data_IF_428595241564
#
_entry.id   IF_428595241564
#
_cell.length_a   1.000
_cell.length_b   1.000
_cell.length_c   1.000
_cell.angle_alpha   90.00
_cell.angle_beta   90.00
_cell.angle_gamma   90.00
#
_symmetry.space_group_name_H-M   'P 1'
#
loop_
_entity.id
_entity.type
_entity.pdbx_description
1 polymer ?
#
# COMPACT_ATOMS: atom_id res chain seq x y z
N UNK A 1 9.21 2.91 -12.54
CA UNK A 1 7.95 3.53 -13.00
C UNK A 1 7.93 3.39 -14.64
N UNK A 2 6.63 2.79 -14.92
CA UNK A 2 6.87 2.69 -16.27
C UNK A 2 6.33 4.30 -17.01
N UNK A 3 7.48 4.56 -18.21
CA UNK A 3 7.20 6.06 -19.14
C UNK A 3 6.52 5.28 -19.88
N UNK A 4 4.87 6.17 -20.65
CA UNK A 4 4.53 5.79 -21.56
C UNK A 4 5.51 6.44 -22.88
N UNK A 5 6.69 5.54 -23.51
CA UNK A 5 7.11 5.43 -24.63
C UNK A 5 8.30 6.82 -24.13
N UNK A 6 8.78 6.24 -23.16
CA UNK A 6 9.69 7.32 -22.51
C UNK A 6 9.17 8.65 -21.78
N UNK A 7 7.71 8.97 -21.90
CA UNK A 7 7.32 10.24 -21.35
C UNK A 7 6.64 10.02 -19.83
N UNK A 8 6.64 10.56 -18.95
CA UNK A 8 6.06 11.14 -17.82
C UNK A 8 5.36 11.79 -18.10
N UNK A 9 3.71 11.19 -17.08
CA UNK A 9 2.64 12.12 -17.23
C UNK A 9 2.46 12.43 -15.41
N UNK A 10 2.44 13.66 -15.53
CA UNK A 10 2.64 15.23 -14.75
C UNK A 10 1.42 16.24 -13.98
N UNK A 11 0.77 15.46 -12.98
CA UNK A 11 -0.66 15.97 -12.98
C UNK A 11 -0.20 17.62 -12.63
N UNK A 12 0.37 17.93 -11.98
CA UNK A 12 0.86 19.81 -11.57
C UNK A 12 0.82 20.40 -13.27
N UNK A 13 1.22 19.69 -13.67
CA UNK A 13 1.95 20.07 -15.11
C UNK A 13 0.84 19.90 -15.83
N UNK A 14 0.33 18.95 -16.28
CA UNK A 14 -1.32 18.70 -17.04
C UNK A 14 -2.30 19.71 -16.61
N UNK A 15 -2.62 19.86 -14.94
CA UNK A 15 -3.60 21.17 -14.54
C UNK A 15 -3.41 22.43 -14.73
N UNK A 16 -1.39 22.61 -15.24
CA UNK A 16 -1.15 23.75 -15.67
C UNK A 16 -1.14 23.90 -17.13
N UNK A 17 -1.86 23.26 -17.76
CA UNK A 17 -1.89 23.51 -19.03
C UNK A 17 -0.29 22.95 -20.19
N UNK A 18 0.62 22.42 -19.56
CA UNK A 18 1.78 21.88 -20.31
C UNK A 18 2.04 20.59 -21.05
N UNK A 19 1.21 20.13 -20.12
CA UNK A 19 1.02 18.68 -21.11
C UNK A 19 -0.37 18.29 -21.08
N UNK A 20 -0.40 16.56 -21.90
CA UNK A 20 -1.86 16.11 -21.79
C UNK A 20 -1.85 14.85 -20.78
N UNK A 21 -3.24 14.54 -20.78
CA UNK A 21 -3.40 13.02 -20.22
C UNK A 21 -3.05 11.79 -20.70
N UNK A 22 -2.35 11.40 -19.24
CA UNK A 22 -1.68 9.85 -20.08
C UNK A 22 -2.75 9.28 -20.42
N UNK A 23 -2.78 8.16 -21.25
CA UNK A 23 -4.43 7.18 -21.83
C UNK A 23 -4.45 6.72 -20.68
N UNK A 24 -5.53 5.92 -20.53
CA UNK A 24 -6.49 4.97 -19.66
C UNK A 24 -5.48 3.73 -18.78
N UNK A 25 -5.61 3.80 -17.77
CA UNK A 25 -4.73 3.15 -16.99
C UNK A 25 -3.05 3.32 -17.02
N UNK A 26 -2.42 4.65 -17.62
CA UNK A 26 -1.24 5.10 -16.97
C UNK A 26 -1.27 5.49 -15.60
N UNK A 27 0.28 5.60 -15.45
CA UNK A 27 0.50 6.15 -14.15
C UNK A 27 0.71 7.54 -14.26
N UNK A 28 0.21 8.38 -13.09
CA UNK A 28 0.84 9.87 -13.28
C UNK A 28 1.36 9.98 -11.91
N UNK A 29 2.91 11.07 -11.94
CA UNK A 29 3.06 11.55 -10.92
C UNK A 29 2.20 12.57 -10.69
N UNK A 30 1.89 12.82 -9.03
CA UNK A 30 1.25 13.78 -8.46
C UNK A 30 2.21 15.62 -8.60
N UNK A 31 3.44 15.71 -8.79
CA UNK A 31 4.15 16.41 -9.20
C UNK A 31 5.33 16.09 -9.38
N UNK A 32 6.62 16.81 -9.70
CA UNK A 32 7.80 16.50 -9.81
C UNK A 32 8.46 16.33 -8.46
N UNK A 33 9.10 14.86 -8.29
CA UNK A 33 9.84 14.51 -6.86
C UNK A 33 10.83 15.35 -7.40
N UNK A 34 11.51 16.38 -5.76
CA UNK A 34 12.82 16.43 -6.04
C UNK A 34 14.24 15.72 -6.64
N UNK A 35 14.12 14.31 -6.60
CA UNK A 35 15.07 13.63 -7.17
C UNK A 35 14.57 13.45 -8.69
N UNK A 36 13.95 14.24 -9.28
CA UNK A 36 13.28 14.02 -10.67
C UNK A 36 12.20 12.68 -11.00
N UNK A 37 11.97 12.56 -11.78
CA UNK A 37 11.29 11.51 -11.90
C UNK A 37 11.84 10.40 -12.29
N UNK A 38 11.62 8.95 -11.66
CA UNK A 38 12.67 8.22 -11.23
C UNK A 38 11.78 6.65 -11.52
N UNK A 39 12.71 5.58 -11.90
CA UNK A 39 12.04 3.90 -12.09
C UNK A 39 13.48 3.18 -10.96
N UNK A 40 12.17 2.67 -9.98
CA UNK A 40 13.02 2.02 -8.44
C UNK A 40 13.71 0.78 -9.06
N UNK A 41 13.82 0.30 -9.87
CA UNK A 41 14.38 -0.66 -10.06
C UNK A 41 15.73 -0.77 -11.22
N UNK A 42 15.77 0.79 -11.42
CA UNK A 42 16.96 1.27 -12.37
C UNK A 42 17.90 2.18 -11.40
N UNK A 43 17.14 3.03 -10.76
CA UNK A 43 17.89 4.62 -10.30
C UNK A 43 17.97 3.90 -8.74
N UNK A 44 19.12 3.09 -8.64
CA UNK A 44 20.22 2.52 -7.52
C UNK A 44 20.23 3.53 -6.29
N UNK A 45 20.53 4.65 -6.80
CA UNK A 45 20.90 6.01 -5.90
C UNK A 45 19.43 6.89 -5.18
N UNK A 46 18.74 6.72 -5.99
CA UNK A 46 17.23 6.73 -5.35
C UNK A 46 16.94 6.09 -4.39
N UNK A 47 16.90 4.99 -4.13
CA UNK A 47 16.73 3.43 -3.24
C UNK A 47 17.96 3.81 -2.21
N UNK A 48 19.21 4.55 -2.28
CA UNK A 48 19.61 4.68 -1.28
C UNK A 48 19.90 6.02 -0.68
N UNK A 49 19.15 6.66 -0.94
CA UNK A 49 18.57 8.22 -0.73
C UNK A 49 16.98 8.01 0.27
N UNK A 50 16.31 7.70 -0.56
CA UNK A 50 15.21 6.75 -0.06
C UNK A 50 15.64 6.26 1.89
N UNK A 51 16.51 5.22 1.87
CA UNK A 51 16.82 4.45 2.91
C UNK A 51 17.37 5.48 3.95
N UNK A 52 18.12 6.46 3.23
CA UNK A 52 18.45 7.91 3.95
C UNK A 52 17.75 8.26 4.85
N UNK A 53 17.06 8.80 4.37
CA UNK A 53 15.84 9.80 4.18
C UNK A 53 14.74 9.12 5.33
N UNK A 54 14.54 7.95 5.44
CA UNK A 54 13.30 6.80 5.88
C UNK A 54 14.00 6.48 7.21
N UNK A 55 15.61 6.40 7.34
CA UNK A 55 15.90 5.93 8.67
C UNK A 55 16.43 7.57 9.56
N UNK A 56 16.66 8.10 8.69
CA UNK A 56 16.95 9.59 9.24
C UNK A 56 15.85 10.31 9.61
N UNK A 57 14.34 10.25 9.55
CA UNK A 57 12.96 10.09 9.72
C UNK A 57 12.53 9.26 11.56
N UNK A 58 13.54 8.04 11.74
CA UNK A 58 12.92 7.28 12.32
C UNK A 58 12.02 6.09 11.93
N UNK A 59 12.06 6.14 10.78
CA UNK A 59 11.32 4.49 10.34
C UNK A 59 11.85 3.27 10.12
N UNK A 60 10.93 3.06 11.52
CA UNK A 60 11.39 1.01 11.54
C UNK A 60 10.93 0.17 10.35
N UNK A 61 10.02 0.56 9.69
CA UNK A 61 9.71 -0.64 8.34
C UNK A 61 8.69 0.27 7.50
N UNK A 62 8.53 -0.05 6.36
CA UNK A 62 7.94 0.03 5.43
C UNK A 62 7.38 -1.24 5.10
N UNK A 63 5.75 -0.18 5.03
CA UNK A 63 4.60 -1.63 3.91
C UNK A 63 4.55 -1.62 2.31
N UNK A 64 4.91 -2.66 1.90
CA UNK A 64 5.22 -2.83 0.34
C UNK A 64 3.58 -3.38 -0.23
N UNK A 65 2.83 -1.98 -0.51
CA UNK A 65 1.40 -2.65 -1.12
C UNK A 65 1.73 -3.26 -2.30
N UNK A 66 1.40 -5.17 -2.41
CA UNK A 66 1.24 -5.70 -3.30
C UNK A 66 -0.20 -6.12 -3.27
N UNK A 67 -0.97 -5.27 -3.13
CA UNK A 67 -2.28 -5.97 -2.56
C UNK A 67 -3.12 -6.13 -3.84
N UNK A 68 -3.24 -6.19 -4.99
CA UNK A 68 -3.55 -6.28 -6.42
C UNK A 68 -2.75 -7.41 -6.94
N UNK A 69 -1.95 -8.46 -6.55
CA UNK A 69 -1.25 -9.24 -6.71
C UNK A 69 -0.97 -10.12 -5.75
N UNK A 70 -1.30 -11.41 -6.40
CA UNK A 70 -1.44 -12.76 -5.79
C UNK A 70 -0.54 -13.94 -6.16
N UNK A 71 -0.60 -13.09 -7.82
CA UNK A 71 0.22 -13.84 -8.98
C UNK A 71 1.53 -13.03 -9.02
N UNK A 72 2.86 -13.82 -8.66
CA UNK A 72 4.43 -13.53 -9.10
C UNK A 72 4.52 -13.60 -10.70
N UNK A 73 4.10 -15.05 -10.83
CA UNK A 73 3.97 -15.03 -12.28
C UNK A 73 3.35 -13.94 -13.56
N UNK A 74 3.77 -13.06 -14.73
CA UNK A 74 2.83 -12.43 -15.38
C UNK A 74 1.92 -13.06 -16.19
N UNK A 75 2.17 -14.23 -16.56
CA UNK A 75 1.94 -15.58 -17.47
C UNK A 75 0.36 -16.18 -16.66
N UNK A 76 0.24 -16.07 -15.21
CA UNK A 76 -0.46 -16.48 -14.18
C UNK A 76 -1.35 -15.05 -14.21
N UNK A 77 -0.37 -14.19 -13.48
CA UNK A 77 -1.34 -13.00 -13.82
C UNK A 77 -2.46 -12.65 -14.63
N UNK A 78 -1.83 -12.75 -16.28
CA UNK A 78 -2.65 -12.48 -17.09
C UNK A 78 -3.88 -13.61 -17.32
N UNK A 79 -3.93 -15.16 -16.93
CA UNK A 79 -4.69 -15.81 -17.44
C UNK A 79 -5.72 -15.83 -16.29
N UNK A 80 -6.24 -15.45 -15.56
CA UNK A 80 -6.86 -15.31 -14.40
C UNK A 80 -7.91 -13.63 -14.27
N UNK A 81 -7.13 -12.95 -15.11
CA UNK A 81 -7.73 -11.16 -15.00
C UNK A 81 -8.45 -11.36 -17.01
N UNK A 82 -9.69 -11.25 -17.39
CA UNK A 82 -9.88 -10.90 -18.53
C UNK A 82 -9.67 -9.44 -18.71
N UNK A 83 -8.58 -8.62 -18.29
CA UNK A 83 -8.61 -7.49 -18.15
C UNK A 83 -7.43 -6.39 -19.35
N UNK A 84 -7.59 -7.51 -20.51
CA UNK A 84 -6.74 -6.54 -21.74
C UNK A 84 -6.91 -5.21 -21.94
N UNK A 85 -8.20 -3.91 -20.71
CA UNK A 85 -7.96 -3.17 -20.21
C UNK A 85 -6.98 -2.28 -19.60
N UNK A 86 -6.27 -3.22 -18.29
CA UNK A 86 -5.58 -3.21 -17.53
C UNK A 86 -4.04 -3.59 -17.64
N UNK A 87 -3.95 -4.32 -18.94
CA UNK A 87 -2.50 -4.42 -19.21
C UNK A 87 -1.88 -3.27 -19.92
N UNK A 88 -0.67 -3.00 -19.06
CA UNK A 88 0.63 -3.28 -18.25
C UNK A 88 0.87 -2.83 -16.89
N UNK A 89 -0.37 -2.69 -16.42
CA UNK A 89 -0.68 -2.31 -15.05
C UNK A 89 -0.29 -3.54 -14.17
N UNK A 90 -0.41 -4.76 -14.50
CA UNK A 90 -0.44 -6.06 -13.86
C UNK A 90 0.47 -6.72 -14.15
N UNK A 91 1.68 -6.22 -14.86
CA UNK A 91 2.82 -6.94 -14.62
C UNK A 91 3.46 -7.36 -13.46
N UNK A 92 3.53 -8.09 -12.69
CA UNK A 92 3.83 -8.32 -11.45
C UNK A 92 5.35 -8.14 -11.25
N UNK A 93 6.01 -8.73 -12.33
CA UNK A 93 7.85 -8.80 -12.31
C UNK A 93 8.02 -7.35 -12.79
N UNK A 94 7.55 -6.47 -13.41
CA UNK A 94 7.74 -5.17 -13.39
C UNK A 94 7.37 -4.25 -12.57
N UNK A 95 6.16 -4.01 -11.81
CA UNK A 95 5.64 -3.52 -10.78
C UNK A 95 6.26 -4.02 -9.51
N UNK A 96 5.97 -5.44 -9.15
CA UNK A 96 6.43 -5.43 -7.73
C UNK A 96 7.99 -6.39 -7.56
N UNK A 97 7.92 -6.87 -8.36
CA UNK A 97 9.32 -8.11 -8.05
C UNK A 97 10.34 -7.61 -8.45
N UNK A 98 11.19 -6.57 -9.81
CA UNK A 98 11.77 -5.86 -9.99
C UNK A 98 12.52 -4.15 -9.08
N UNK A 99 11.30 -3.72 -8.52
CA UNK A 99 11.61 -2.65 -7.61
C UNK A 99 12.25 -3.11 -6.01
N UNK A 100 11.02 -4.33 -5.91
CA UNK A 100 11.60 -4.98 -4.08
C UNK A 100 13.28 -5.45 -4.58
N UNK A 101 13.34 -6.43 -5.07
CA UNK A 101 14.63 -6.85 -5.35
C UNK A 101 15.57 -5.77 -5.44
N UNK A 102 15.57 -4.38 -6.42
CA UNK A 102 16.47 -3.60 -6.57
C UNK A 102 16.64 -2.98 -4.67
N UNK A 103 15.48 -2.53 -4.20
CA UNK A 103 15.25 -2.29 -3.04
C UNK A 103 15.62 -2.76 -1.87
N UNK A 104 15.41 -4.18 -1.69
CA UNK A 104 16.11 -5.17 -1.14
C UNK A 104 17.58 -5.59 -1.22
N UNK A 105 17.81 -5.71 -2.38
CA UNK A 105 19.76 -5.20 -2.92
C UNK A 105 20.67 -4.24 -2.12
N UNK A 106 19.64 -3.27 -2.44
CA UNK A 106 20.23 -1.92 -1.69
C UNK A 106 20.31 -1.78 -0.56
N UNK A 107 19.13 -1.88 0.17
CA UNK A 107 18.90 -1.58 1.68
C UNK A 107 19.84 -2.20 2.46
N UNK A 108 19.78 -3.81 2.32
CA UNK A 108 20.42 -4.59 2.88
C UNK A 108 21.68 -4.41 3.15
N UNK A 109 22.46 -3.86 2.33
CA UNK A 109 23.68 -3.34 3.08
C UNK A 109 23.88 -2.00 3.54
N UNK A 110 22.60 -1.09 3.59
CA UNK A 110 22.57 0.05 4.38
C UNK A 110 22.23 0.35 5.88
N UNK A 111 23.25 0.53 6.84
CA UNK A 111 22.84 0.53 8.30
C UNK A 111 21.92 1.00 8.67
N UNK A 112 20.88 0.88 9.40
CA UNK A 112 19.42 1.36 9.67
C UNK A 112 18.58 1.54 8.84
N UNK A 113 18.63 1.44 7.79
CA UNK A 113 17.67 1.16 6.62
C UNK A 113 16.86 0.67 6.68
N UNK A 114 15.07 1.18 7.34
CA UNK A 114 13.99 0.82 7.23
C UNK A 114 14.07 -0.50 7.16
N UNK A 115 13.42 -1.83 7.63
CA UNK A 115 12.36 -2.87 7.41
C UNK A 115 11.66 -3.00 6.55
N UNK A 116 11.12 -4.44 5.96
CA UNK A 116 10.37 -4.51 4.52
C UNK A 116 9.03 -5.45 5.32
N UNK A 117 7.70 -5.07 4.66
CA UNK A 117 6.61 -5.81 5.37
C UNK A 117 6.08 -6.15 4.02
N UNK A 118 5.62 -6.64 3.94
CA UNK A 118 4.90 -7.81 2.48
C UNK A 118 3.02 -6.96 3.17
N UNK A 119 2.86 -5.95 2.17
CA UNK A 119 0.98 -6.20 2.08
C UNK A 119 0.33 -6.61 1.12
N UNK A 120 0.01 -8.12 0.95
CA UNK A 120 -0.04 -8.81 -0.21
C UNK A 120 -1.22 -9.39 0.12
N UNK A 121 -2.29 -10.55 -0.46
CA UNK A 121 -3.10 -11.15 -0.41
C UNK A 121 -2.61 -12.46 0.43
N UNK A 122 -3.18 -13.45 0.74
CA UNK A 122 -2.86 -14.58 1.35
C UNK A 122 -3.69 -15.30 0.93
N UNK A 123 -3.21 -16.76 -0.32
CA UNK A 123 -4.23 -17.61 -1.27
C UNK A 123 -4.21 -18.74 -0.68
N UNK A 124 -5.12 -19.48 -1.14
CA UNK A 124 -5.06 -21.22 -0.59
C UNK A 124 -4.69 -21.44 -2.62
N UNK A 125 -4.01 -22.78 -2.49
CA UNK A 125 -4.19 -23.24 -3.92
C UNK A 125 -5.49 -23.41 -4.79
N UNK A 126 -5.77 -22.97 -5.71
CA UNK A 126 -7.04 -23.09 -6.29
C UNK A 126 -7.75 -24.66 -6.11
N UNK A 127 -9.22 -24.79 -6.44
CA UNK A 127 -9.58 -26.34 -6.04
C UNK A 127 -9.30 -26.81 -7.47
N UNK A 128 -8.72 -28.04 -7.71
CA UNK A 128 -8.62 -29.21 -8.94
C UNK A 128 -9.98 -28.31 -10.15
N UNK A 129 -10.56 -28.15 -9.73
CA UNK A 129 -12.31 -28.03 -10.85
C UNK A 129 -11.70 -26.54 -11.23
N UNK A 130 -11.16 -25.51 -10.37
CA UNK A 130 -11.52 -24.17 -10.78
C UNK A 130 -10.64 -24.57 -12.25
N UNK A 131 -11.41 -23.11 -13.19
CA UNK A 131 -10.75 -22.68 -14.09
C UNK A 131 -11.23 -21.30 -14.61
N UNK A 132 -9.79 -20.71 -15.30
CA UNK A 132 -9.76 -19.61 -15.61
C UNK A 132 -11.55 -18.90 -16.83
N UNK A 133 -11.03 -17.87 -17.06
CA UNK A 133 -12.07 -18.04 -17.81
C UNK A 133 -12.31 -18.06 -19.52
N UNK A 134 -11.38 -18.66 -19.62
CA UNK A 134 -10.64 -19.28 -21.14
C UNK A 134 -11.29 -20.63 -20.94
N UNK A 135 -11.57 -21.34 -19.16
CA UNK A 135 -11.73 -22.72 -19.24
C UNK A 135 -10.09 -23.71 -19.08
N UNK A 136 -9.07 -22.86 -18.98
CA UNK A 136 -7.90 -23.30 -18.90
C UNK A 136 -7.82 -23.86 -16.99
N UNK A 137 -6.97 -25.06 -16.63
CA UNK A 137 -6.64 -24.78 -14.51
C UNK A 137 -6.16 -23.42 -14.31
N UNK A 138 -6.65 -22.96 -13.14
CA UNK A 138 -6.20 -22.26 -12.65
C UNK A 138 -4.80 -22.34 -12.14
N UNK A 139 -3.76 -20.83 -12.52
CA UNK A 139 -2.99 -21.31 -11.46
C UNK A 139 -2.76 -21.22 -10.37
N UNK A 140 -1.97 -21.89 -9.53
CA UNK A 140 -1.60 -21.72 -8.20
C UNK A 140 -1.02 -19.90 -7.66
N UNK A 141 -1.20 -19.32 -6.97
CA UNK A 141 -0.72 -18.44 -6.61
C UNK A 141 0.57 -18.40 -5.87
N UNK A 142 1.68 -17.51 -6.22
CA UNK A 142 2.71 -17.48 -5.79
C UNK A 142 3.29 -16.27 -5.30
N UNK A 143 2.68 -15.36 -5.05
CA UNK A 143 3.54 -13.72 -4.64
C UNK A 143 3.67 -14.28 -3.23
N UNK A 144 3.21 -15.43 -2.42
CA UNK A 144 3.19 -15.73 -1.02
C UNK A 144 4.82 -16.38 -1.00
N UNK A 145 5.37 -17.23 -1.87
CA UNK A 145 6.83 -17.89 -2.22
C UNK A 145 7.41 -16.74 -2.82
N UNK A 146 6.95 -16.04 -3.74
CA UNK A 146 8.25 -14.84 -3.72
C UNK A 146 8.46 -14.08 -2.25
N UNK A 147 7.33 -13.92 -1.77
CA UNK A 147 8.10 -13.10 -0.60
C UNK A 147 8.74 -13.59 0.62
N UNK A 148 8.68 -15.35 0.36
CA UNK A 148 9.27 -16.32 1.74
C UNK A 148 10.61 -16.25 0.83
N UNK A 149 10.55 -16.24 -0.47
CA UNK A 149 12.42 -16.56 -0.88
C UNK A 149 13.20 -15.39 -0.59
N UNK A 150 12.65 -14.28 -0.24
CA UNK A 150 13.26 -13.08 0.08
C UNK A 150 13.62 -12.98 1.44
N UNK A 151 12.22 -12.85 2.56
CA UNK A 151 11.87 -12.01 3.90
C UNK A 151 11.98 -12.67 4.90
N UNK A 152 11.83 -14.12 4.30
CA UNK A 152 11.62 -15.87 5.73
C UNK A 152 12.63 -15.79 6.78
N UNK A 153 12.95 -15.78 8.15
CA UNK A 153 14.40 -15.36 8.76
C UNK A 153 15.09 -16.54 8.79
N UNK A 154 14.15 -18.09 8.62
CA UNK A 154 15.53 -18.63 7.86
C UNK A 154 16.27 -18.87 6.93
N UNK A 155 15.36 -18.82 5.77
CA UNK A 155 15.85 -19.29 4.42
C UNK A 155 15.83 -18.16 3.40
N UNK A 156 15.22 -16.48 3.64
CA UNK A 156 15.49 -15.69 2.81
C UNK A 156 16.58 -15.35 2.59
N UNK A 157 17.06 -15.21 1.11
CA UNK A 157 18.13 -14.23 0.82
C UNK A 157 18.30 -13.05 0.96
N UNK A 158 17.30 -11.99 2.07
CA UNK A 158 17.25 -10.94 2.87
C UNK A 158 16.61 -10.84 3.81
N UNK A 159 16.91 -11.99 4.66
CA UNK A 159 16.46 -12.55 5.70
C UNK A 159 16.47 -11.19 7.04
N UNK A 160 17.24 -10.37 7.04
CA UNK A 160 17.40 -9.69 7.80
C UNK A 160 16.74 -8.16 7.77
N UNK A 161 16.09 -7.88 6.37
CA UNK A 161 15.19 -6.77 6.16
C UNK A 161 14.18 -7.25 6.13
N UNK A 162 13.55 -8.71 7.05
CA UNK A 162 11.99 -8.46 7.66
C UNK A 162 11.93 -7.89 8.99
N UNK A 163 10.64 -6.90 8.88
CA UNK A 163 10.51 -6.56 10.26
C UNK A 163 9.84 -7.47 11.43
N UNK A 164 10.40 -7.51 12.37
CA UNK A 164 10.35 -8.43 13.65
C UNK A 164 8.81 -7.68 14.25
N UNK A 165 8.01 -8.24 14.63
CA UNK A 165 6.77 -7.97 15.36
C UNK A 165 6.22 -9.35 16.23
N UNK A 166 5.96 -9.02 17.35
CA UNK A 166 5.93 -10.15 18.90
C UNK A 166 6.75 -11.49 17.97
N UNK A 167 8.42 -11.32 17.83
CA UNK A 167 8.91 -12.44 18.08
C UNK A 167 9.31 -13.18 16.11
N UNK A 168 8.10 -12.80 15.87
CA UNK A 168 7.61 -13.22 14.22
C UNK A 168 8.26 -11.79 13.11
N UNK A 169 8.15 -12.06 11.80
CA UNK A 169 8.13 -11.23 10.89
C UNK A 169 6.68 -10.96 10.56
N UNK A 170 6.55 -9.69 10.39
CA UNK A 170 5.14 -9.36 10.74
C UNK A 170 5.15 -9.43 8.83
N UNK A 171 3.70 -9.56 8.67
CA UNK A 171 2.72 -9.63 7.19
C UNK A 171 1.60 -9.09 7.18
N UNK A 172 1.35 -7.99 6.48
CA UNK A 172 0.05 -7.45 6.72
C UNK A 172 -0.44 -8.00 5.33
N UNK A 173 -1.49 -8.89 5.56
CA UNK A 173 -3.00 -9.22 5.32
C UNK A 173 -3.52 -8.31 4.58
N UNK A 174 -4.09 -9.07 2.88
CA UNK A 174 -4.97 -8.06 2.60
C UNK A 174 -6.32 -8.36 3.06
N UNK A 175 -6.97 -7.50 3.52
CA UNK A 175 -9.07 -7.62 3.97
C UNK A 175 -9.45 -6.29 3.10
N UNK A 176 -10.23 -7.63 2.25
CA UNK A 176 -11.23 -6.26 1.02
C UNK A 176 -12.51 -7.35 1.42
N UNK A 177 -13.88 -6.51 1.66
CA UNK A 177 -15.28 -6.67 1.47
C UNK A 177 -16.18 -6.71 0.93
N UNK A 178 -15.99 -6.32 -0.14
CA UNK A 178 -16.77 -5.98 -2.01
C UNK A 178 -17.10 -7.10 -2.79
N UNK A 179 -18.00 -7.41 -2.47
CA UNK A 179 -18.90 -8.82 -3.30
C UNK A 179 -17.83 -8.31 -4.90
N UNK A 180 -16.77 -9.34 -5.30
CA UNK A 180 -16.41 -9.20 -6.63
C UNK A 180 -17.48 -10.16 -7.65
N UNK A 181 -17.58 -9.79 -9.30
CA UNK A 181 -18.01 -11.15 -9.83
C UNK A 181 -16.91 -12.45 -9.17
N UNK A 182 -17.50 -13.50 -9.24
CA UNK A 182 -16.98 -14.64 -8.97
C UNK A 182 -15.75 -14.74 -10.01
N UNK A 183 -14.63 -14.42 -9.76
CA UNK A 183 -13.16 -14.77 -10.88
C UNK A 183 -13.33 -16.32 -10.68
N UNK A 184 -13.41 -17.00 -11.97
CA UNK A 184 -13.74 -18.62 -11.76
C UNK A 184 -12.32 -19.56 -11.03
N UNK A 185 -11.28 -18.79 -11.10
CA UNK A 185 -10.19 -18.94 -10.22
C UNK A 185 -9.91 -18.82 -8.53
N UNK A 186 -10.76 -18.17 -8.50
CA UNK A 186 -11.03 -17.53 -6.90
C UNK A 186 -12.06 -17.22 -5.87
N UNK A 187 -12.92 -18.47 -5.55
CA UNK A 187 -14.12 -18.52 -5.01
C UNK A 187 -15.16 -18.73 -5.49
N UNK A 188 -16.34 -19.24 -5.57
CA UNK A 188 -17.71 -19.48 -6.04
C UNK A 188 -18.37 -18.51 -4.95
N UNK A 189 -17.78 -18.58 -3.35
CA UNK A 189 -18.58 -17.80 -2.24
C UNK A 189 -18.55 -15.89 -2.97
N UNK A 190 -18.27 -15.64 -3.72
CA UNK A 190 -18.64 -14.10 -4.33
C UNK A 190 -17.71 -13.13 -3.05
N UNK A 191 -16.72 -13.73 -2.76
CA UNK A 191 -15.63 -12.17 -1.76
C UNK A 191 -14.82 -11.58 -3.01
N UNK A 192 -14.12 -10.77 -2.37
CA UNK A 192 -13.74 -10.38 -3.10
C UNK A 192 -12.02 -10.64 -3.52
N UNK A 193 -11.31 -10.82 -5.13
CA UNK A 193 -10.58 -11.91 -5.41
C UNK A 193 -8.69 -11.46 -4.30
N UNK A 194 -8.90 -9.81 -3.84
CA UNK A 194 -7.70 -9.72 -3.39
C UNK A 194 -7.86 -9.64 -1.54
N UNK A 195 -8.82 -10.34 -1.15
CA UNK A 195 -9.25 -10.74 0.29
C UNK A 195 -8.33 -11.94 0.99
N UNK A 196 -7.55 -11.75 1.92
CA UNK A 196 -6.80 -13.29 1.89
C UNK A 196 -7.93 -14.27 2.30
N UNK A 197 -7.45 -15.77 2.26
CA UNK A 197 -7.85 -16.68 2.82
C UNK A 197 -7.89 -17.18 4.07
N UNK A 198 -8.75 -17.58 4.91
CA UNK A 198 -8.84 -17.53 6.30
C UNK A 198 -7.93 -18.91 6.47
N UNK A 199 -7.96 -19.85 6.10
CA UNK A 199 -7.27 -21.14 6.52
C UNK A 199 -5.74 -20.76 5.98
N UNK A 200 -5.31 -19.99 4.89
CA UNK A 200 -3.79 -19.55 4.32
C UNK A 200 -3.22 -18.86 5.46
N UNK A 201 -4.06 -18.30 5.80
CA UNK A 201 -3.37 -16.88 7.09
C UNK A 201 -3.49 -18.07 8.23
N UNK A 202 -4.20 -18.59 8.56
CA UNK A 202 -4.03 -19.82 9.81
C UNK A 202 -2.67 -20.39 9.73
N UNK A 203 -2.22 -21.22 8.46
CA UNK A 203 -1.07 -21.67 7.78
C UNK A 203 0.25 -20.65 8.27
N UNK A 204 -0.02 -19.65 7.88
CA UNK A 204 1.07 -18.65 7.76
C UNK A 204 1.49 -17.98 8.84
N UNK A 205 0.53 -17.70 9.95
CA UNK A 205 0.53 -17.60 11.10
C UNK A 205 1.57 -18.29 11.90
N UNK A 206 1.60 -19.84 11.85
CA UNK A 206 2.70 -20.62 12.70
C UNK A 206 4.30 -20.09 12.11
N UNK A 207 4.43 -18.96 11.21
CA UNK A 207 5.66 -18.45 10.63
C UNK A 207 5.86 -16.77 10.81
N UNK A 208 4.89 -16.61 11.06
CA UNK A 208 4.64 -14.93 10.71
C UNK A 208 3.70 -14.37 11.68
N UNK A 209 3.87 -12.91 12.13
CA UNK A 209 2.86 -12.07 13.02
C UNK A 209 2.38 -12.07 11.92
N UNK A 210 0.65 -12.11 11.94
CA UNK A 210 0.10 -11.25 11.05
C UNK A 210 -1.08 -10.68 11.80
N UNK A 211 -0.75 -8.89 10.41
CA UNK A 211 -2.43 -8.30 10.44
C UNK A 211 -2.89 -8.18 9.82
N UNK A 212 -3.80 -8.09 9.72
CA UNK A 212 -5.45 -8.18 8.57
C UNK A 212 -5.44 -6.04 8.53
N UNK A 213 -5.28 -5.72 7.10
CA UNK A 213 -4.75 -4.16 6.90
C UNK A 213 -6.11 -4.09 5.39
N UNK A 214 -6.27 -2.76 5.32
CA UNK A 214 -7.38 -2.00 4.02
C UNK A 214 -7.12 -0.92 4.17
N UNK A 215 -7.48 -0.34 2.94
CA UNK A 215 -6.81 1.12 2.84
C UNK A 215 -7.84 2.22 2.37
N UNK A 216 -9.43 1.49 2.16
CA UNK A 216 -10.34 2.39 1.34
C UNK A 216 -11.66 2.61 2.45
N UNK A 217 -11.56 2.58 3.53
CA UNK A 217 -12.41 3.08 4.60
C UNK A 217 -13.17 3.81 4.51
N UNK A 218 -14.60 3.88 3.62
CA UNK A 218 -15.45 4.63 3.03
C UNK A 218 -16.03 4.62 3.99
N UNK A 219 -17.56 5.23 4.99
CA UNK A 219 -18.59 5.25 5.60
C UNK A 219 -19.78 4.82 4.29
N UNK A 220 -20.15 3.97 4.72
CA UNK A 220 -20.84 2.52 6.00
C UNK A 220 -20.35 1.39 5.95
N UNK A 221 -19.36 1.47 5.17
CA UNK A 221 -18.07 0.03 5.38
C UNK A 221 -17.45 -0.35 6.74
N UNK A 222 -17.14 0.91 7.49
CA UNK A 222 -16.32 1.04 8.46
C UNK A 222 -17.62 -0.08 9.30
N UNK A 223 -18.67 -0.14 9.21
CA UNK A 223 -19.68 -1.20 10.07
C UNK A 223 -19.63 -2.92 10.32
N UNK A 224 -18.43 -2.97 9.11
CA UNK A 224 -18.30 -4.11 9.40
C UNK A 224 -16.52 -4.66 10.00
N UNK A 225 -15.56 -3.60 10.26
CA UNK A 225 -14.04 -3.51 10.54
C UNK A 225 -13.65 -3.95 12.03
N UNK A 226 -13.35 -4.76 12.25
CA UNK A 226 -12.81 -5.02 13.37
C UNK A 226 -12.00 -4.05 13.74
N UNK A 227 -12.19 -3.96 14.93
CA UNK A 227 -10.97 -3.26 16.06
C UNK A 227 -9.38 -3.31 15.95
N UNK A 228 -9.65 -4.38 15.51
CA UNK A 228 -7.85 -5.40 15.46
C UNK A 228 -7.71 -5.64 14.18
N UNK A 229 -8.26 -5.13 13.03
CA UNK A 229 -7.37 -4.50 12.08
C UNK A 229 -7.11 -3.20 11.72
N UNK A 230 -5.77 -3.31 10.77
CA UNK A 230 -5.25 -2.18 10.66
C UNK A 230 -5.46 -1.50 9.60
N UNK A 231 -5.39 -0.01 9.36
CA UNK A 231 -6.03 0.48 8.08
C UNK A 231 -4.55 1.33 7.55
N UNK A 232 -4.54 1.50 6.23
CA UNK A 232 -3.45 1.99 5.42
C UNK A 232 -3.97 3.66 5.76
N UNK A 233 -5.22 4.14 5.25
CA UNK A 233 -5.62 5.13 5.59
C UNK A 233 -6.83 5.48 5.95
N UNK A 234 -7.10 5.78 6.99
CA UNK A 234 -8.07 6.06 7.96
C UNK A 234 -8.85 7.14 7.59
N UNK A 235 -10.10 7.44 7.79
CA UNK A 235 -10.73 8.58 6.89
C UNK A 235 -11.05 9.47 8.33
N UNK A 236 -10.94 10.49 8.60
CA UNK A 236 -11.41 11.13 9.74
C UNK A 236 -12.94 11.20 9.65
N UNK A 237 -13.29 11.33 10.57
CA UNK A 237 -14.88 11.79 11.01
C UNK A 237 -15.29 13.34 10.41
N UNK A 238 -16.53 13.41 9.65
CA UNK A 238 -17.27 14.36 8.78
C UNK A 238 -16.83 15.85 9.40
N UNK A 239 -16.91 16.50 8.16
CA UNK A 239 -16.39 17.51 8.49
C UNK A 239 -15.10 18.35 8.21
N UNK A 240 -14.03 17.47 8.65
CA UNK A 240 -12.76 17.73 8.80
C UNK A 240 -12.00 18.10 7.85
N UNK A 241 -12.35 18.21 6.20
CA UNK A 241 -11.89 19.20 4.98
C UNK A 241 -12.59 20.33 5.30
N UNK A 242 -13.85 20.00 5.18
CA UNK A 242 -14.66 21.31 5.22
C UNK A 242 -13.78 22.61 6.41
N UNK A 243 -13.43 21.73 7.41
CA UNK A 243 -13.04 22.86 7.87
C UNK A 243 -11.56 22.70 8.04
N UNK A 244 -11.10 22.74 7.26
CA UNK A 244 -9.64 22.62 6.82
C UNK A 244 -8.62 21.98 7.82
N UNK A 245 -8.66 21.05 8.35
CA UNK A 245 -8.08 20.32 9.20
C UNK A 245 -8.28 20.92 10.22
N UNK A 246 -8.46 21.86 11.06
CA UNK A 246 -9.02 22.47 12.38
C UNK A 246 -9.81 21.74 13.46
N UNK A 247 -10.49 20.45 12.74
CA UNK A 247 -11.17 19.84 13.54
C UNK A 247 -10.67 18.47 14.46
N UNK A 248 -10.80 17.91 14.98
CA UNK A 248 -10.30 16.78 15.45
C UNK A 248 -10.29 15.56 14.27
N UNK A 249 -9.65 15.00 13.77
CA UNK A 249 -9.65 13.87 12.77
C UNK A 249 -10.18 13.06 13.20
N UNK A 250 -10.50 12.35 14.44
CA UNK A 250 -11.04 11.39 15.14
C UNK A 250 -11.04 9.57 14.27
N UNK A 251 -9.78 9.87 13.63
CA UNK A 251 -9.63 8.22 13.17
C UNK A 251 -9.34 7.42 14.41
N UNK A 252 -9.94 6.35 13.82
CA UNK A 252 -9.88 4.60 14.60
C UNK A 252 -8.61 4.62 15.08
N UNK A 253 -8.27 4.22 16.18
CA UNK A 253 -6.93 3.41 16.39
C UNK A 253 -7.33 1.84 16.12
N UNK A 254 -6.42 0.60 15.98
CA UNK A 254 -6.34 -0.36 15.82
C UNK A 254 -5.82 -1.13 17.25
N UNK A 255 -6.76 -2.10 17.72
CA UNK A 255 -6.25 -2.56 19.17
C UNK A 255 -5.84 -4.30 18.85
N UNK A 256 -4.75 -4.61 19.80
CA UNK A 256 -4.75 -5.86 20.36
C UNK A 256 -4.49 -6.06 21.84
N UNK A 257 -5.24 -7.42 21.79
CA UNK A 257 -5.46 -7.36 23.36
C UNK A 257 -5.81 -6.31 24.20
N UNK A 258 -6.77 -5.39 23.71
CA UNK A 258 -7.08 -4.52 24.46
C UNK A 258 -6.46 -2.97 24.44
N UNK A 259 -4.91 -3.22 24.21
CA UNK A 259 -4.08 -2.36 23.80
C UNK A 259 -4.10 -1.47 22.45
N UNK A 260 -3.97 -0.12 22.60
CA UNK A 260 -3.74 0.86 21.01
C UNK A 260 -2.49 -0.01 20.66
N UNK A 261 -2.63 -0.46 19.41
CA UNK A 261 -1.66 -0.80 18.27
C UNK A 261 -1.21 -0.21 16.79
N UNK A 262 -1.92 0.37 16.57
CA UNK A 262 -1.63 1.01 15.07
C UNK A 262 -2.60 2.25 15.26
N UNK A 263 -2.47 3.50 14.53
CA UNK A 263 -2.96 4.76 14.14
C UNK A 263 -2.22 4.57 12.80
N UNK A 264 -3.45 5.30 12.24
CA UNK A 264 -3.15 5.88 10.63
C UNK A 264 -3.00 7.02 10.41
N UNK A 265 -1.45 7.81 10.47
CA UNK A 265 -1.35 9.21 10.12
C UNK A 265 -1.06 9.55 8.55
N UNK A 266 -2.05 9.99 7.97
CA UNK A 266 -1.79 9.88 6.31
C UNK A 266 -1.40 11.90 6.08
N UNK A 267 -0.20 12.25 5.28
CA UNK A 267 -0.04 13.48 5.29
C UNK A 267 -0.72 13.74 4.33
N UNK A 268 -1.41 13.03 3.48
CA UNK A 268 -2.40 13.82 2.19
C UNK A 268 -3.52 13.36 2.59
N UNK A 269 -4.78 14.02 2.79
CA UNK A 269 -6.28 13.49 3.22
C UNK A 269 -7.15 13.64 2.03
N UNK A 270 -7.85 12.16 1.82
CA UNK A 270 -9.45 12.26 1.06
C UNK A 270 -11.01 11.74 1.65
N UNK A 271 -11.52 12.91 1.50
CA UNK A 271 -13.01 12.38 2.16
C UNK A 271 -13.47 11.84 0.69
N UNK A 272 -13.90 10.27 1.46
CA UNK A 272 -14.96 9.33 0.80
C UNK A 272 -16.36 9.50 2.35
N UNK A 273 -17.49 9.12 1.13
CA UNK A 273 -17.63 9.04 -0.62
C UNK A 273 -17.41 9.59 -1.90
N UNK A 274 -16.72 9.93 -2.61
CA UNK A 274 -16.88 11.09 -3.58
C UNK A 274 -15.89 10.70 -4.75
N UNK A 275 -14.83 9.80 -4.63
CA UNK A 275 -13.99 9.11 -6.24
C UNK A 275 -13.00 9.17 -5.00
N UNK A 276 -12.65 7.47 -5.05
CA UNK A 276 -11.45 6.64 -5.06
C UNK A 276 -10.00 6.58 -5.16
N UNK A 277 -9.49 7.90 -5.24
CA UNK A 277 -8.00 7.90 -5.53
C UNK A 277 -7.72 9.27 -4.89
N UNK A 278 -5.91 9.34 -4.69
CA UNK A 278 -5.25 10.48 -4.58
C UNK A 278 -5.26 11.58 -5.44
N UNK A 279 -5.53 10.97 -6.66
CA UNK A 279 -5.78 12.25 -8.20
C UNK A 279 -7.13 12.69 -8.06
N UNK A 280 -7.92 12.83 -7.28
CA UNK A 280 -9.23 13.42 -7.36
C UNK A 280 -8.95 14.57 -6.65
N UNK A 281 -8.23 16.06 -7.18
CA UNK A 281 -8.46 17.32 -6.52
C UNK A 281 -10.26 17.60 -6.10
N UNK A 282 -11.07 17.37 -6.30
CA UNK A 282 -12.13 18.11 -5.97
C UNK A 282 -12.90 17.17 -4.43
N UNK A 283 -12.12 16.15 -4.29
CA UNK A 283 -12.22 15.20 -2.74
C UNK A 283 -11.07 15.34 -2.09
N UNK A 284 -10.02 15.56 -2.81
CA UNK A 284 -8.50 15.70 -1.99
C UNK A 284 -8.47 17.25 -1.18
N UNK A 285 -7.16 16.56 0.04
CA UNK A 285 -7.22 17.72 0.56
C UNK A 285 -5.56 17.59 0.55
N UNK A 286 -5.22 18.95 0.30
CA UNK A 286 -3.72 19.40 0.13
C UNK A 286 -3.39 18.88 1.30
N UNK A 287 -1.62 18.38 1.20
CA UNK A 287 -0.62 18.25 2.35
C UNK A 287 -0.43 19.50 3.76
N UNK A 288 -1.28 20.39 3.81
CA UNK A 288 -1.60 21.65 4.68
C UNK A 288 -0.62 22.16 5.12
N UNK A 289 0.69 22.07 3.62
CA UNK A 289 1.80 22.94 3.58
C UNK A 289 3.21 21.97 4.18
N UNK A 290 3.02 20.68 4.62
CA UNK A 290 3.69 19.99 5.63
C UNK A 290 3.38 19.72 7.11
N UNK A 291 2.42 20.87 6.99
CA UNK A 291 1.73 20.41 8.81
C UNK A 291 1.19 18.98 9.08
N UNK A 292 2.39 18.70 9.75
CA UNK A 292 2.29 16.74 10.18
C UNK A 292 1.25 17.36 11.63
N UNK A 293 -0.55 16.20 11.94
CA UNK A 293 -1.17 16.56 12.89
C UNK A 293 -0.50 15.36 14.10
N UNK A 294 -0.45 15.89 15.09
CA UNK A 294 -0.02 15.69 16.46
C UNK A 294 -1.84 15.23 17.25
N UNK A 295 -1.85 14.36 17.69
CA UNK A 295 -3.07 14.39 19.27
C UNK A 295 -2.01 15.10 20.29
N UNK A 296 -2.69 15.98 20.72
CA UNK A 296 -1.91 16.49 21.86
C UNK A 296 -2.41 16.04 23.61
N UNK A 297 -2.48 14.31 24.06
CA UNK A 297 -2.61 14.44 25.11
C UNK A 297 -2.98 15.35 25.96
N UNK A 298 -4.62 14.69 26.27
CA UNK A 298 -5.84 15.95 26.71
C UNK A 298 -5.52 17.00 28.16
N UNK A 299 -5.20 18.03 28.00
CA UNK A 299 -5.75 18.70 28.98
C UNK A 299 -5.72 20.38 28.45
N UNK A 300 -7.35 20.65 28.24
CA UNK A 300 -7.29 22.04 26.91
C UNK A 300 -7.12 22.46 26.20
N UNK A 301 -8.34 22.51 25.13
CA UNK A 301 -8.95 23.18 24.27
C UNK A 301 -8.02 23.53 23.26
N UNK A 302 -8.10 23.83 21.90
CA UNK A 302 -7.54 24.53 20.95
C UNK A 302 -6.22 23.48 20.23
N UNK A 303 -6.76 23.47 18.46
CA UNK A 303 -6.49 23.19 17.55
C UNK A 303 -5.36 24.37 17.46
N UNK A 304 -4.19 24.78 17.52
CA UNK A 304 -2.83 26.01 16.76
C UNK A 304 -2.52 24.85 15.77
N UNK A 305 -2.30 25.36 14.50
CA UNK A 305 -1.38 25.53 13.62
C UNK A 305 -0.46 25.99 14.12
N UNK A 306 0.92 25.10 14.29
CA UNK A 306 2.20 26.09 13.99
C UNK A 306 2.69 25.96 12.93
N UNK A 307 2.59 27.48 12.61
CA UNK A 307 3.34 27.39 11.37
C UNK A 307 4.69 27.69 11.97
N UNK A 308 5.64 27.38 11.29
CA UNK A 308 7.27 27.56 11.11
C UNK A 308 7.63 28.74 9.95
N UNK A 309 7.48 29.59 10.82
CA UNK A 309 8.80 30.82 10.28
C UNK A 309 9.99 29.93 11.03
N UNK A 310 10.01 29.05 11.19
CA UNK A 310 11.37 28.72 11.45
C UNK A 310 12.38 27.73 11.22
N UNK A 311 12.22 27.66 9.81
CA UNK A 311 13.81 26.66 9.70
C UNK A 311 13.97 27.60 7.97
N UNK A 312 14.11 28.65 7.83
CA UNK A 312 14.85 28.81 6.70
C UNK A 312 15.46 30.64 6.87
N UNK A 313 16.77 30.73 7.02
CA UNK A 313 17.93 31.71 7.22
C UNK A 313 18.96 31.46 8.11
N UNK A 314 19.98 31.33 7.12
CA UNK A 314 21.49 31.36 6.94
C UNK A 314 22.34 29.80 8.10
#
# INVERSE_FOLDING_TARGET
MFTDQGRNHDIEEILAGRQEWGALFKYHWSGRPQLGYYCLSRDKQVLVKHAEQLRDAGVDFIAIDSTNSYYADPEAQHQVFDNRWWDPLTDPVKMVQQPVDALLEIWSGIPGAPKVVPFTPVKNDPSPQAKTITGTPCPKPDMQRFWNERLNPRTGRYKNMGFLYFGKPLWLASRARVKAPAHKCLDADGKHPFASDPEALADLSHFYTIRKMWGLLGSPERAGYSSEEWSFIENCQDRFKELNGSAPCNQRIAFYNGKPEELSVSAAYQRFPGSGYISDKATAVPKLNGATLHRIPSAWAAFRILSRNAMLRS
#
